data_IF_414226970363
#
_entry.id   IF_414226970363
#
_cell.length_a   1.000
_cell.length_b   1.000
_cell.length_c   1.000
_cell.angle_alpha   90.00
_cell.angle_beta   90.00
_cell.angle_gamma   90.00
#
_symmetry.space_group_name_H-M   'P 1'
#
loop_
_entity.id
_entity.type
_entity.pdbx_description
1 polymer ?
#
# COMPACT_ATOMS: atom_id res chain seq x y z
N UNK A 1 -13.50 7.91 -0.74
CA UNK A 1 -12.64 7.25 -1.78
C UNK A 1 -12.76 8.01 -2.92
N UNK A 2 -11.25 8.46 -4.17
CA UNK A 2 -11.82 9.31 -5.18
C UNK A 2 -11.46 8.26 -6.24
N UNK A 3 -12.43 8.67 -7.27
CA UNK A 3 -12.21 7.55 -8.35
C UNK A 3 -12.36 6.56 -8.23
N UNK A 4 -12.62 5.70 -7.04
CA UNK A 4 -12.95 4.10 -6.89
C UNK A 4 -11.37 3.94 -5.94
N UNK A 5 -10.70 4.56 -5.53
CA UNK A 5 -9.30 4.49 -5.05
C UNK A 5 -9.61 4.92 -3.47
N UNK A 6 -8.68 4.24 -2.69
CA UNK A 6 -8.90 4.85 -1.38
C UNK A 6 -7.91 5.92 -1.57
N UNK A 7 -8.23 7.40 -0.89
CA UNK A 7 -7.86 8.13 -0.81
C UNK A 7 -6.38 9.00 -0.04
N UNK A 8 -6.23 7.96 1.40
CA UNK A 8 -5.16 8.12 1.62
C UNK A 8 -4.32 7.47 0.79
N UNK A 9 -3.84 5.93 0.07
CA UNK A 9 -2.80 5.39 -0.35
C UNK A 9 -2.93 5.69 -1.69
N UNK A 10 -3.78 6.73 -2.15
CA UNK A 10 -3.93 7.27 -3.61
C UNK A 10 -2.55 8.43 -3.23
N UNK A 11 -2.83 9.23 -2.72
CA UNK A 11 -2.41 10.70 -1.98
C UNK A 11 -0.77 9.84 -1.87
N UNK A 12 -0.63 9.34 -0.83
CA UNK A 12 1.26 8.65 -0.63
C UNK A 12 1.66 8.39 -1.83
N UNK A 13 1.06 7.84 -3.05
CA UNK A 13 1.66 6.61 -4.09
C UNK A 13 1.94 7.86 -4.33
N UNK A 14 0.57 8.74 -5.41
CA UNK A 14 1.28 10.77 -6.23
C UNK A 14 1.65 10.97 -5.62
N UNK A 15 1.95 11.27 -4.32
CA UNK A 15 3.17 12.40 -3.70
C UNK A 15 4.27 11.46 -4.05
N UNK A 16 4.66 10.01 -3.44
CA UNK A 16 5.91 9.30 -3.60
C UNK A 16 5.97 9.52 -5.23
N UNK A 17 5.66 8.94 -6.40
CA UNK A 17 5.80 9.06 -7.63
C UNK A 17 6.11 10.52 -8.22
N UNK A 18 5.13 11.55 -7.75
CA UNK A 18 5.71 13.20 -8.08
C UNK A 18 6.94 13.09 -7.70
N UNK A 19 7.16 13.42 -6.34
CA UNK A 19 9.08 13.76 -5.88
C UNK A 19 10.09 12.63 -6.46
N UNK A 20 9.70 11.63 -6.81
CA UNK A 20 10.49 10.07 -7.68
C UNK A 20 10.69 10.73 -9.13
N UNK A 21 9.87 11.52 -9.23
CA UNK A 21 9.98 11.78 -11.03
C UNK A 21 11.00 13.14 -10.95
N UNK A 22 10.32 13.63 -10.23
CA UNK A 22 11.18 15.49 -10.39
C UNK A 22 13.07 15.13 -9.78
N UNK A 23 13.18 14.45 -9.15
CA UNK A 23 14.29 13.86 -8.48
C UNK A 23 15.20 12.99 -9.62
N UNK A 24 14.75 12.24 -10.31
CA UNK A 24 14.89 11.16 -11.39
C UNK A 24 15.18 12.29 -12.38
N UNK A 25 14.00 13.29 -12.85
CA UNK A 25 14.56 14.13 -13.90
C UNK A 25 15.96 14.88 -14.04
N UNK A 26 16.01 15.40 -12.43
CA UNK A 26 17.24 16.46 -11.96
C UNK A 26 18.34 15.60 -11.89
N UNK A 27 18.39 14.12 -11.35
CA UNK A 27 19.55 13.50 -11.37
C UNK A 27 20.66 12.34 -12.53
N UNK A 28 19.41 12.25 -12.74
CA UNK A 28 19.46 10.81 -13.71
C UNK A 28 19.25 10.92 -15.42
N UNK A 29 18.16 11.15 -15.71
CA UNK A 29 17.54 11.63 -17.45
C UNK A 29 16.19 11.53 -17.04
N UNK A 30 15.44 13.08 -17.89
CA UNK A 30 14.09 12.89 -18.17
C UNK A 30 13.21 11.76 -18.80
N UNK A 31 14.04 10.94 -19.17
CA UNK A 31 13.52 9.42 -19.89
C UNK A 31 12.82 8.40 -19.08
N UNK A 32 13.98 8.66 -17.39
CA UNK A 32 13.45 7.72 -15.98
C UNK A 32 12.44 8.25 -15.43
N UNK A 33 12.43 9.79 -15.71
CA UNK A 33 10.78 9.82 -15.68
C UNK A 33 9.48 9.95 -16.04
N UNK A 34 9.72 9.56 -17.67
CA UNK A 34 8.78 9.19 -17.76
C UNK A 34 8.44 7.62 -17.88
N UNK A 35 9.13 6.79 -17.84
CA UNK A 35 9.16 5.20 -17.30
C UNK A 35 8.48 5.30 -15.83
N UNK A 36 8.71 6.19 -15.11
CA UNK A 36 8.44 5.51 -14.02
C UNK A 36 6.91 6.16 -13.98
N UNK A 37 6.38 7.16 -14.63
CA UNK A 37 5.19 7.15 -14.97
C UNK A 37 4.57 6.46 -15.40
N UNK A 38 5.15 5.49 -16.47
CA UNK A 38 4.53 4.01 -17.14
C UNK A 38 4.02 3.13 -16.00
N UNK A 39 4.79 3.39 -15.07
CA UNK A 39 4.90 2.00 -13.44
C UNK A 39 3.74 2.99 -12.84
N UNK A 40 3.21 3.94 -13.17
CA UNK A 40 2.23 4.55 -12.07
C UNK A 40 0.86 4.47 -12.42
N UNK A 41 0.64 4.33 -13.74
CA UNK A 41 -0.43 4.35 -14.33
C UNK A 41 -1.35 2.54 -13.65
N UNK A 42 -0.47 1.64 -14.33
CA UNK A 42 -1.07 0.45 -14.00
C UNK A 42 -0.87 -0.28 -12.43
N UNK A 43 -0.40 0.70 -11.39
CA UNK A 43 -0.45 0.80 -10.19
C UNK A 43 -1.32 1.38 -9.26
N UNK A 44 -2.03 2.35 -10.06
CA UNK A 44 -3.84 3.30 -9.54
C UNK A 44 -4.50 2.12 -10.32
N UNK A 45 -4.11 1.55 -11.27
CA UNK A 45 -5.16 0.78 -12.10
C UNK A 45 -5.60 -0.77 -10.97
N UNK A 46 -4.51 -1.21 -10.87
CA UNK A 46 -4.63 -2.40 -9.56
C UNK A 46 -5.37 -1.73 -8.00
N UNK A 47 -5.16 -0.49 -8.13
CA UNK A 47 -5.71 -0.02 -6.64
C UNK A 47 -6.93 -0.28 -6.77
N UNK A 48 -7.55 0.22 -7.72
CA UNK A 48 -9.03 0.36 -8.01
C UNK A 48 -9.69 -1.08 -8.34
N UNK A 49 -8.69 -2.04 -9.17
CA UNK A 49 -9.47 -3.31 -9.68
C UNK A 49 -9.47 -3.95 -8.55
N UNK A 50 -8.60 -3.83 -7.49
CA UNK A 50 -8.81 -4.28 -5.71
C UNK A 50 -10.06 -4.02 -5.16
N UNK A 51 -9.74 -2.97 -4.92
CA UNK A 51 -11.08 -1.76 -4.13
C UNK A 51 -12.77 -1.93 -4.80
N UNK A 52 -12.69 -2.75 -6.25
CA UNK A 52 -13.93 -2.65 -6.79
C UNK A 52 -14.90 -3.11 -5.84
N UNK A 53 -14.39 -4.29 -5.61
CA UNK A 53 -15.48 -5.28 -5.20
C UNK A 53 -15.67 -5.02 -3.72
N UNK A 54 -14.84 -4.96 -2.61
CA UNK A 54 -14.50 -3.97 -1.21
C UNK A 54 -13.53 -3.38 -1.14
N UNK A 55 -13.96 -1.96 -0.40
CA UNK A 55 -13.25 -0.89 -0.37
C UNK A 55 -12.36 -1.16 1.25
N UNK A 56 -12.86 -1.84 1.38
CA UNK A 56 -11.66 -2.11 2.89
C UNK A 56 -10.57 -3.54 2.78
N UNK A 57 -10.47 -3.90 1.36
CA UNK A 57 -9.75 -5.32 0.96
C UNK A 57 -8.23 -4.52 0.78
N UNK A 58 -8.02 -3.66 0.14
CA UNK A 58 -6.14 -3.03 0.24
C UNK A 58 -5.96 -2.61 1.79
N UNK A 59 -6.98 -2.13 2.68
CA UNK A 59 -6.13 -2.14 4.11
C UNK A 59 -5.99 -3.45 4.41
N UNK A 60 -7.23 -4.25 4.13
CA UNK A 60 -6.74 -5.40 4.93
C UNK A 60 -5.38 -6.31 4.58
N UNK A 61 -5.22 -6.25 2.71
CA UNK A 61 -3.50 -6.47 2.19
C UNK A 61 -2.51 -6.03 2.72
N UNK A 62 -2.35 -4.51 3.35
CA UNK A 62 -1.97 -3.78 4.01
C UNK A 62 -1.28 -4.68 5.88
N UNK A 63 -2.66 -4.61 5.90
CA UNK A 63 -2.29 -4.92 7.81
C UNK A 63 -2.10 -6.67 7.48
N UNK A 64 -2.38 -7.53 6.32
CA UNK A 64 -1.64 -8.82 6.56
C UNK A 64 -0.20 -8.70 6.17
N UNK A 65 0.17 -7.84 5.52
CA UNK A 65 1.50 -7.62 4.69
C UNK A 65 2.38 -7.05 5.95
N UNK A 66 1.95 -6.18 6.65
CA UNK A 66 2.23 -5.62 7.87
C UNK A 66 2.51 -6.66 8.98
N UNK A 67 1.56 -7.39 9.24
CA UNK A 67 1.50 -8.37 10.29
C UNK A 67 2.67 -9.86 9.77
N UNK A 68 3.00 -9.98 8.42
CA UNK A 68 3.81 -11.00 8.01
C UNK A 68 4.85 -10.37 8.11
N UNK A 69 5.16 -9.13 8.05
CA UNK A 69 6.41 -8.85 8.02
C UNK A 69 7.05 -8.69 9.59
N UNK A 70 6.14 -8.41 10.39
CA UNK A 70 6.82 -7.99 12.60
C UNK A 70 7.01 -9.68 12.73
N UNK A 71 6.06 -10.53 12.33
CA UNK A 71 6.20 -11.72 12.84
C UNK A 71 7.30 -12.72 12.11
N UNK A 72 7.97 -11.99 11.02
CA UNK A 72 9.30 -12.83 10.19
C UNK A 72 10.15 -13.56 10.91
N UNK A 73 10.49 -12.62 11.76
CA UNK A 73 11.49 -13.96 13.13
C UNK A 73 10.90 -15.05 13.71
N UNK A 74 10.02 -14.79 14.22
CA UNK A 74 9.17 -15.63 14.98
C UNK A 74 8.69 -16.54 13.65
N UNK A 75 8.23 -16.52 12.67
CA UNK A 75 7.72 -17.84 12.15
C UNK A 75 9.02 -18.03 11.34
N UNK A 76 10.23 -17.61 11.54
CA UNK A 76 11.23 -18.44 10.71
C UNK A 76 11.71 -19.19 11.57
N UNK A 77 11.76 -18.55 13.31
CA UNK A 77 12.44 -19.73 14.19
C UNK A 77 11.24 -20.73 14.41
N UNK A 78 10.15 -20.80 14.76
CA UNK A 78 8.63 -21.58 15.02
C UNK A 78 8.19 -22.02 14.27
N UNK A 79 8.01 -21.72 12.67
CA UNK A 79 7.32 -21.99 11.95
C UNK A 79 6.09 -21.76 12.15
N UNK A 80 5.42 -20.82 12.66
CA UNK A 80 3.82 -21.08 13.13
C UNK A 80 4.29 -19.29 14.03
N UNK A 81 2.53 -19.24 13.62
CA UNK A 81 2.60 -17.00 14.10
C UNK A 81 0.84 -17.31 15.22
N UNK A 82 1.14 -17.12 16.14
CA UNK A 82 -0.34 -16.84 17.18
C UNK A 82 -0.52 -15.29 16.98
N UNK A 83 -1.80 -15.31 16.74
CA UNK A 83 -2.27 -14.39 16.87
C UNK A 83 -3.58 -14.53 18.01
N UNK A 84 -3.37 -13.23 19.10
CA UNK A 84 -4.29 -13.08 20.13
C UNK A 84 -5.58 -12.51 19.76
N UNK A 85 -7.02 -12.88 20.08
CA UNK A 85 -7.90 -12.05 20.03
C UNK A 85 -7.59 -10.59 20.36
N UNK A 86 -8.10 -9.41 19.66
CA UNK A 86 -7.89 -8.06 20.18
C UNK A 86 -9.57 -8.07 21.09
N UNK A 87 -8.89 -7.44 22.62
CA UNK A 87 -10.07 -7.49 23.34
C UNK A 87 -11.33 -6.44 22.88
N UNK A 88 -12.10 -7.02 22.22
CA UNK A 88 -13.04 -5.99 21.79
C UNK A 88 -13.68 -4.89 23.01
N UNK A 89 -13.18 -3.45 23.60
CA UNK A 89 -13.32 -2.55 24.25
C UNK A 89 -14.74 -1.94 23.24
N UNK A 90 -16.25 -2.22 24.29
CA UNK A 90 -17.12 -1.29 23.78
C UNK A 90 -16.77 0.24 23.64
N UNK A 91 -16.47 0.81 22.84
CA UNK A 91 -16.54 2.22 22.60
C UNK A 91 -17.76 3.08 23.60
N UNK A 92 -17.69 3.66 24.84
CA UNK A 92 -18.80 4.16 25.08
C UNK A 92 -18.77 5.47 24.03
N UNK A 93 -19.90 5.89 23.48
CA UNK A 93 -20.45 6.88 23.07
C UNK A 93 -20.63 8.31 23.78
#
# INVERSE_FOLDING_TARGET
MFLGVPMVPFLVISATFLLAAVWLMYLISPIVSVLILLVYVPLVLAMRQITKKDDQRLGQMFLRARMRLRHQSGRKLWCAISYSPLTYMKRKL
#
